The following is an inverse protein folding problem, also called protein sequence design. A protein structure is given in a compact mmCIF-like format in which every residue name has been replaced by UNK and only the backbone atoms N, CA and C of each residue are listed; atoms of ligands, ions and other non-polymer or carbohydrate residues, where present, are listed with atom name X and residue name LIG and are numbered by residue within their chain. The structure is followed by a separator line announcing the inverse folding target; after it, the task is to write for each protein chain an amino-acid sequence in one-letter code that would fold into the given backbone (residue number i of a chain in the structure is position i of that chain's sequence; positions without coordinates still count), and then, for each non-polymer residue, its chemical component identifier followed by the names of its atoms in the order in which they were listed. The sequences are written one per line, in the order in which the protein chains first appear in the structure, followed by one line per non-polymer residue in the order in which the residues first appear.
data_IF_652375621402
#
_entry.id   IF_652375621402
#
_cell.length_a   1.000
_cell.length_b   1.000
_cell.length_c   1.000
_cell.angle_alpha   90.00
_cell.angle_beta   90.00
_cell.angle_gamma   90.00
#
_symmetry.space_group_name_H-M   'P 1'
#
loop_
_entity.id
_entity.type
_entity.pdbx_description
1 polymer ?
#
# COMPACT_ATOMS: atom_id res chain seq x y z
N UNK A 1 13.38 -5.14 -1.12
CA UNK A 1 12.77 -6.20 -1.94
C UNK A 1 11.55 -5.75 -2.87
N UNK A 2 10.81 -4.79 -2.38
CA UNK A 2 10.12 -3.88 -3.15
C UNK A 2 10.44 -3.45 -4.81
N UNK A 3 11.61 -2.58 -4.75
CA UNK A 3 12.59 -1.98 -5.96
C UNK A 3 12.54 -2.85 -6.88
N UNK A 4 12.67 -4.35 -6.88
CA UNK A 4 12.66 -5.24 -8.05
C UNK A 4 11.33 -5.48 -8.84
N UNK A 5 10.09 -5.56 -8.52
CA UNK A 5 9.22 -5.69 -8.35
C UNK A 5 7.57 -4.76 -8.52
N UNK A 6 8.11 -3.51 -9.90
CA UNK A 6 7.51 -2.57 -9.65
C UNK A 6 6.18 -3.13 -9.82
N UNK A 7 5.52 -4.25 -10.55
CA UNK A 7 3.44 -4.21 -10.60
C UNK A 7 3.34 -4.75 -8.92
N UNK A 8 4.27 -5.14 -8.45
CA UNK A 8 3.62 -5.15 -7.08
C UNK A 8 3.25 -3.59 -6.21
N UNK A 9 4.72 -3.41 -6.14
CA UNK A 9 4.64 -1.78 -6.01
C UNK A 9 3.47 -1.01 -5.91
N UNK A 10 3.12 -0.90 -7.50
CA UNK A 10 1.87 0.32 -8.44
C UNK A 10 0.66 -0.81 -7.84
N UNK A 11 0.54 -1.89 -7.76
CA UNK A 11 -0.80 -2.13 -7.06
C UNK A 11 -1.20 -2.48 -5.81
N UNK A 12 -0.12 -2.35 -5.20
CA UNK A 12 -0.12 -2.18 -3.44
C UNK A 12 -0.42 -0.81 -2.99
N UNK A 13 0.54 -0.08 -3.53
CA UNK A 13 0.72 1.36 -2.64
C UNK A 13 -0.03 2.13 -3.51
N UNK A 14 -0.10 2.42 -4.92
CA UNK A 14 -0.70 3.53 -5.66
C UNK A 14 -1.85 3.43 -6.05
N UNK A 15 -2.69 4.27 -6.16
CA UNK A 15 -4.08 4.36 -5.87
C UNK A 15 -4.23 4.29 -7.47
N UNK A 16 -5.76 3.68 -7.98
CA UNK A 16 -6.08 3.63 -9.58
C UNK A 16 -5.57 4.74 -10.23
N UNK A 17 -5.83 6.32 -10.00
CA UNK A 17 -5.54 7.46 -10.86
C UNK A 17 -4.04 7.67 -11.04
N UNK A 18 -2.87 7.03 -10.06
CA UNK A 18 -1.52 7.55 -10.05
C UNK A 18 -0.81 6.32 -10.53
N UNK A 19 -1.46 5.13 -10.87
CA UNK A 19 -0.89 3.96 -11.68
C UNK A 19 0.19 3.94 -12.59
N UNK A 20 -0.24 4.98 -13.71
CA UNK A 20 0.16 5.26 -14.60
C UNK A 20 1.36 6.24 -15.02
N UNK A 21 0.57 7.12 -14.03
CA UNK A 21 2.12 8.24 -13.65
C UNK A 21 3.27 7.32 -13.19
N UNK A 22 3.16 6.72 -12.03
CA UNK A 22 4.05 5.22 -11.48
C UNK A 22 4.85 4.85 -12.59
N UNK A 23 4.12 3.73 -13.11
CA UNK A 23 4.73 3.17 -14.46
C UNK A 23 5.26 4.16 -15.29
N UNK A 24 4.80 4.68 -15.20
CA UNK A 24 5.84 5.72 -16.61
C UNK A 24 7.19 6.25 -15.91
N UNK A 25 7.29 6.52 -14.19
CA UNK A 25 8.41 6.70 -13.92
C UNK A 25 9.28 5.69 -13.64
N UNK A 26 9.25 4.67 -13.69
CA UNK A 26 9.47 3.24 -13.63
C UNK A 26 9.92 2.75 -15.39
N UNK A 27 9.43 3.15 -16.29
CA UNK A 27 9.77 3.54 -18.01
C UNK A 27 10.76 4.17 -18.38
N UNK A 28 11.08 5.24 -17.16
CA UNK A 28 12.02 6.33 -17.84
C UNK A 28 13.45 6.19 -17.04
N UNK A 29 13.37 5.10 -16.00
CA UNK A 29 14.66 5.19 -15.21
C UNK A 29 14.36 6.03 -13.37
N UNK A 30 13.18 6.56 -13.60
CA UNK A 30 13.08 7.59 -12.53
C UNK A 30 12.72 7.10 -11.23
N UNK A 31 12.75 5.72 -10.99
CA UNK A 31 12.17 5.49 -10.26
C UNK A 31 12.65 5.57 -8.40
N UNK A 32 14.42 5.96 -8.76
CA UNK A 32 14.67 6.23 -7.57
C UNK A 32 14.04 7.64 -7.09
N UNK A 33 13.47 8.20 -7.45
CA UNK A 33 12.66 9.51 -7.07
C UNK A 33 11.31 9.15 -6.64
N UNK A 34 10.87 8.55 -6.49
CA UNK A 34 10.17 7.60 -5.66
C UNK A 34 10.37 7.39 -4.25
N UNK A 35 11.42 6.89 -4.13
CA UNK A 35 11.97 6.29 -2.64
C UNK A 35 12.94 7.61 -2.02
N UNK A 36 13.36 8.17 -2.85
CA UNK A 36 14.27 9.46 -2.09
C UNK A 36 13.73 10.55 -2.42
N UNK A 37 12.78 11.08 -2.75
CA UNK A 37 11.77 12.55 -2.79
C UNK A 37 10.56 12.39 -2.41
N UNK A 38 10.62 12.94 -0.84
CA UNK A 38 9.62 12.96 0.22
C UNK A 38 8.28 12.98 -0.69
N UNK A 39 7.97 13.98 -1.26
CA UNK A 39 6.75 14.97 -2.12
C UNK A 39 6.37 14.04 -3.20
N UNK A 40 7.12 13.06 -4.12
CA UNK A 40 7.02 12.23 -4.79
C UNK A 40 6.53 11.14 -4.01
N UNK A 41 7.00 10.31 -3.30
CA UNK A 41 6.56 9.40 -2.84
C UNK A 41 5.37 9.53 -1.93
N UNK A 42 4.63 10.82 -1.39
CA UNK A 42 3.32 11.31 -0.60
C UNK A 42 2.26 11.84 -2.29
N UNK A 43 3.23 11.91 -2.99
CA UNK A 43 1.88 11.86 -4.37
C UNK A 43 1.72 10.67 -4.98
N UNK A 44 2.39 9.83 -4.77
CA UNK A 44 2.46 8.42 -5.37
C UNK A 44 1.56 7.08 -4.38
N UNK A 45 1.60 7.49 -3.38
CA UNK A 45 1.08 6.82 -2.51
C UNK A 45 -0.39 7.21 -1.81
N UNK A 46 -0.96 6.42 -1.54
CA UNK A 46 -2.90 7.17 -0.86
C UNK A 46 -2.90 6.49 0.06
N UNK A 47 -2.26 4.97 0.74
CA UNK A 47 -2.72 3.96 1.57
C UNK A 47 -2.00 4.44 2.35
N UNK A 48 -2.34 4.38 4.31
CA UNK A 48 -1.33 3.99 4.89
C UNK A 48 -0.48 2.59 4.82
N UNK A 49 0.51 2.29 4.65
CA UNK A 49 1.05 1.06 4.63
C UNK A 49 0.42 -0.02 5.52
N UNK A 50 0.11 0.25 6.42
CA UNK A 50 -0.75 -0.77 7.20
C UNK A 50 -1.96 -1.24 6.26
N UNK A 51 -3.20 -0.36 5.54
CA UNK A 51 -4.28 -0.61 4.80
C UNK A 51 -4.02 -1.40 3.58
N UNK A 52 -3.02 -1.31 3.67
CA UNK A 52 -2.05 -2.36 2.25
C UNK A 52 -2.03 -3.45 2.84
N UNK A 53 -0.74 -3.73 4.01
CA UNK A 53 -0.79 -4.64 4.43
C UNK A 53 -1.85 -5.71 5.26
N UNK A 54 -2.84 -5.22 5.57
CA UNK A 54 -3.78 -5.68 6.54
C UNK A 54 -4.55 -6.45 5.46
N UNK A 55 -4.92 -5.49 4.09
CA UNK A 55 -5.74 -6.35 3.08
C UNK A 55 -4.99 -7.32 2.29
N UNK A 56 -3.75 -7.46 2.10
CA UNK A 56 -3.29 -8.75 1.93
C UNK A 56 -3.28 -10.03 2.74
N UNK A 57 -2.71 -9.68 3.90
CA UNK A 57 -2.93 -10.48 4.68
C UNK A 57 -4.49 -11.36 5.23
N UNK A 58 -5.55 -10.60 4.65
CA UNK A 58 -6.69 -10.93 4.32
C UNK A 58 -6.79 -11.68 2.58
N UNK A 59 -6.20 -11.28 1.73
CA UNK A 59 -6.12 -12.09 0.62
C UNK A 59 -5.54 -13.19 0.43
N UNK A 60 -4.51 -13.39 1.42
CA UNK A 60 -3.84 -14.67 2.01
C UNK A 60 -4.12 -15.19 2.49
N UNK A 61 -5.52 -15.55 3.08
CA UNK A 61 -6.70 -15.98 4.30
C UNK A 61 -5.51 -16.06 5.34
N UNK A 62 -4.97 -15.19 5.68
CA UNK A 62 -4.47 -15.13 7.05
C UNK A 62 -5.39 -14.34 7.81
N UNK A 63 -6.30 -13.41 7.80
CA UNK A 63 -6.83 -12.75 8.44
C UNK A 63 -8.01 -13.14 7.76
N UNK A 64 -9.54 -12.68 9.06
CA UNK A 64 -10.75 -12.94 8.31
C UNK A 64 -11.06 -11.60 7.64
N UNK A 65 -11.98 -11.76 6.23
CA UNK A 65 -12.30 -10.64 5.20
C UNK A 65 -13.15 -9.98 6.15
N UNK A 66 -13.45 -10.57 7.41
CA UNK A 66 -14.74 -8.92 8.10
C UNK A 66 -13.89 -8.31 9.23
N UNK A 67 -12.99 -8.32 9.01
CA UNK A 67 -11.48 -6.74 9.20
C UNK A 67 -12.13 -5.47 8.89
N UNK A 68 -12.15 -4.89 9.31
CA UNK A 68 -12.43 -3.32 9.00
C UNK A 68 -10.78 -3.26 8.76
N UNK A 69 -11.07 -2.36 7.55
CA UNK A 69 -9.41 -1.65 6.83
C UNK A 69 -9.97 -0.47 7.00
N UNK A 70 -8.46 0.41 7.16
CA UNK A 70 -8.45 2.26 7.63
C UNK A 70 -7.91 2.56 6.19
N UNK A 71 -8.37 2.76 5.42
CA UNK A 71 -8.25 3.65 3.80
C UNK A 71 -7.54 5.17 4.30
N UNK A 72 -8.05 5.74 5.42
CA UNK A 72 -7.66 6.84 5.86
C UNK A 72 -6.20 7.20 5.67
N UNK A 73 -5.31 8.32 6.16
CA UNK A 73 -4.06 8.75 6.77
C UNK A 73 -3.69 8.05 7.71
N UNK A 74 -2.17 7.93 7.54
CA UNK A 74 -1.87 6.80 8.72
C UNK A 74 -2.10 7.67 10.17
N UNK A 75 -1.71 8.93 10.15
CA UNK A 75 -2.18 9.81 11.47
C UNK A 75 -3.28 9.55 12.23
N UNK A 76 -4.82 9.26 11.09
CA UNK A 76 -5.65 8.77 11.81
C UNK A 76 -5.96 7.35 11.92
N UNK A 77 -4.74 6.99 11.54
CA UNK A 77 -4.75 5.26 12.44
C UNK A 77 -4.42 4.92 13.88
N UNK A 78 -5.75 4.27 14.52
CA UNK A 78 -5.32 4.25 15.91
C UNK A 78 -5.11 2.65 15.87
N UNK A 79 -3.55 1.84 16.10
CA UNK A 79 -3.20 0.90 16.43
C UNK A 79 -3.70 0.09 17.51
N UNK A 80 -4.17 0.80 18.46
CA UNK A 80 -5.00 -0.22 19.75
C UNK A 80 -6.66 -0.77 19.57
N UNK A 81 -6.71 0.42 19.05
CA UNK A 81 -8.77 -0.11 18.87
C UNK A 81 -8.92 -0.45 17.20
N UNK A 82 -7.50 -1.18 16.40
CA UNK A 82 -7.57 -2.06 15.32
C UNK A 82 -7.42 -3.53 15.76
N UNK A 83 -8.24 -4.67 16.48
CA UNK A 83 -8.29 -5.48 16.76
C UNK A 83 -8.69 -6.51 15.43
N UNK A 84 -7.50 -7.32 15.13
CA UNK A 84 -7.19 -8.24 13.86
C UNK A 84 -7.64 -9.72 13.80
N UNK A 85 -8.90 -9.90 13.49
CA UNK A 85 -9.19 -10.95 13.44
C UNK A 85 -8.74 -12.05 12.35
N UNK A 86 -8.09 -13.06 13.03
CA UNK A 86 -7.36 -14.22 12.78
C UNK A 86 -8.49 -15.27 11.36
N UNK A 87 -7.95 -15.98 10.48
CA UNK A 87 -9.40 -16.80 9.78
C UNK A 87 -9.39 -18.03 10.74
N UNK A 88 -10.75 -18.50 10.47
CA UNK A 88 -11.22 -19.83 11.58
C UNK A 88 -10.99 -20.46 10.45
N UNK A 89 -10.18 -21.58 10.91
CA UNK A 89 -10.45 -22.86 10.45
C UNK A 89 -11.49 -24.02 10.50
#
# INVERSE_FOLDING_TARGET
MVKNKPNLFINLFCPKNKKDDVLRMYQKGEEKRIYEEERVLRETITHSTVFTFKKHLIHLGILSSDNTLHSGKLDDYYPSQDLWKLIKL
#
